data_IF_635769564681
#
_entry.id   IF_635769564681
#
_cell.length_a   1.000
_cell.length_b   1.000
_cell.length_c   1.000
_cell.angle_alpha   90.00
_cell.angle_beta   90.00
_cell.angle_gamma   90.00
#
_symmetry.space_group_name_H-M   'P 1'
#
loop_
_entity.id
_entity.type
_entity.pdbx_description
1 polymer ?
#
# COMPACT_ATOMS: atom_id res chain seq x y z
N UNK A 1 -32.39 54.57 -48.37
CA UNK A 1 -31.40 55.21 -47.57
C UNK A 1 -31.32 55.11 -45.96
N UNK A 2 -31.19 55.04 -45.21
CA UNK A 2 -29.94 53.88 -45.10
C UNK A 2 -29.97 52.49 -44.46
N UNK A 3 -29.25 52.13 -44.27
CA UNK A 3 -28.93 50.56 -43.14
C UNK A 3 -29.50 49.90 -41.88
N UNK A 4 -29.60 48.66 -42.25
CA UNK A 4 -29.80 47.42 -41.73
C UNK A 4 -28.71 47.50 -40.32
N UNK A 5 -28.71 47.57 -39.12
CA UNK A 5 -27.44 47.19 -38.29
C UNK A 5 -27.21 46.08 -38.31
N UNK A 6 -26.01 45.68 -38.60
CA UNK A 6 -25.27 44.31 -38.37
C UNK A 6 -24.90 44.16 -36.58
N UNK A 7 -25.11 43.33 -35.75
CA UNK A 7 -23.89 42.11 -35.55
C UNK A 7 -24.35 41.47 -34.98
N UNK A 8 -23.72 40.35 -35.60
CA UNK A 8 -23.23 38.82 -35.79
C UNK A 8 -22.66 38.51 -34.45
N UNK A 9 -23.23 37.69 -33.31
CA UNK A 9 -22.58 37.18 -32.47
C UNK A 9 -20.88 36.17 -32.71
N UNK A 10 -20.78 36.31 -31.56
CA UNK A 10 -18.91 35.66 -31.54
C UNK A 10 -18.66 35.70 -30.44
N UNK A 11 -19.71 34.15 -29.58
CA UNK A 11 -19.33 33.62 -28.23
C UNK A 11 -17.48 33.45 -27.90
N UNK A 12 -17.57 34.28 -27.46
CA UNK A 12 -15.53 34.21 -26.51
C UNK A 12 -15.64 32.85 -25.89
N UNK A 13 -15.15 31.47 -26.55
CA UNK A 13 -15.09 30.53 -26.22
C UNK A 13 -13.60 30.47 -24.99
N UNK A 14 -14.36 30.32 -23.61
CA UNK A 14 -12.95 30.48 -23.02
C UNK A 14 -12.44 28.86 -22.87
N UNK A 15 -11.56 28.48 -23.74
CA UNK A 15 -10.70 27.14 -23.67
C UNK A 15 -9.32 27.62 -22.71
N UNK A 16 -10.13 26.91 -21.40
CA UNK A 16 -9.66 26.09 -20.46
C UNK A 16 -8.38 25.52 -20.64
N UNK A 17 -7.34 26.04 -20.98
CA UNK A 17 -6.09 24.46 -21.54
C UNK A 17 -5.74 23.97 -19.69
N UNK A 18 -6.74 23.28 -19.40
CA UNK A 18 -5.97 21.72 -18.13
C UNK A 18 -5.09 21.17 -18.79
N UNK A 19 -3.87 21.57 -18.51
CA UNK A 19 -2.55 20.70 -18.94
C UNK A 19 -3.05 19.47 -18.18
N UNK A 20 -3.35 18.35 -18.71
CA UNK A 20 -2.82 17.37 -18.83
C UNK A 20 -1.39 16.93 -18.39
N UNK A 21 -1.29 16.59 -16.84
CA UNK A 21 0.43 15.63 -16.96
C UNK A 21 0.05 15.02 -16.94
N UNK A 22 1.24 14.29 -17.58
CA UNK A 22 1.10 12.74 -18.13
C UNK A 22 1.38 12.01 -16.73
N UNK A 23 1.03 11.21 -16.12
CA UNK A 23 0.87 10.01 -15.09
C UNK A 23 1.90 9.35 -15.14
N UNK A 24 2.96 9.51 -14.51
CA UNK A 24 4.08 8.63 -14.75
C UNK A 24 3.72 7.31 -14.34
N UNK A 25 3.91 6.45 -14.98
CA UNK A 25 3.68 5.15 -14.73
C UNK A 25 4.91 4.42 -13.64
N UNK A 26 4.56 3.51 -12.65
CA UNK A 26 5.33 3.14 -11.52
C UNK A 26 5.66 2.17 -12.10
N UNK A 27 6.99 1.72 -11.78
CA UNK A 27 7.59 0.43 -12.39
C UNK A 27 7.48 -0.62 -12.13
N UNK A 28 7.15 -1.85 -12.65
CA UNK A 28 6.46 -2.77 -12.68
C UNK A 28 7.91 -3.98 -11.15
N UNK A 29 7.59 -3.53 -9.87
CA UNK A 29 8.45 -4.63 -9.12
C UNK A 29 8.08 -5.77 -8.81
N UNK A 30 7.09 -6.39 -9.51
CA UNK A 30 6.66 -7.88 -9.42
C UNK A 30 7.63 -8.90 -9.74
N UNK A 31 8.66 -8.62 -10.75
CA UNK A 31 9.93 -9.73 -11.25
C UNK A 31 10.60 -9.90 -10.17
N UNK A 32 10.99 -8.84 -9.40
CA UNK A 32 11.99 -8.56 -8.50
C UNK A 32 11.45 -9.39 -7.34
N UNK A 33 12.65 -10.05 -6.38
CA UNK A 33 12.38 -10.70 -5.39
C UNK A 33 13.68 -10.10 -4.18
N UNK A 34 13.29 -10.02 -3.06
CA UNK A 34 14.02 -9.64 -2.01
C UNK A 34 14.52 -8.62 -1.54
N UNK A 35 15.55 -7.92 -1.38
CA UNK A 35 16.37 -6.88 -1.54
C UNK A 35 15.84 -6.03 -2.85
N UNK A 36 16.27 -6.53 -4.17
CA UNK A 36 15.80 -5.76 -4.95
C UNK A 36 14.51 -5.17 -5.13
N UNK A 37 13.34 -6.34 -4.77
CA UNK A 37 11.71 -5.87 -5.29
C UNK A 37 11.95 -5.23 -4.23
N UNK A 38 12.58 -5.02 -2.93
CA UNK A 38 11.95 -3.67 -2.01
C UNK A 38 12.63 -1.97 -2.60
N UNK A 39 13.96 -2.23 -2.98
CA UNK A 39 14.71 -0.99 -3.59
C UNK A 39 13.48 -0.55 -4.43
N UNK A 40 13.17 -1.26 -6.10
CA UNK A 40 12.02 -0.40 -6.82
C UNK A 40 10.96 -0.63 -5.98
N UNK A 41 9.88 -0.95 -4.73
CA UNK A 41 9.50 -0.48 -4.21
C UNK A 41 9.53 1.01 -3.94
N UNK A 42 10.97 1.65 -3.44
CA UNK A 42 11.32 2.34 -2.75
C UNK A 42 11.27 3.79 -3.81
N UNK A 43 11.59 3.13 -5.05
CA UNK A 43 12.30 3.97 -6.09
C UNK A 43 10.72 4.42 -6.55
N UNK A 44 9.80 3.49 -6.33
CA UNK A 44 8.72 4.27 -7.03
C UNK A 44 7.81 4.95 -5.86
N UNK A 45 7.77 4.72 -4.93
CA UNK A 45 7.47 5.54 -4.19
C UNK A 45 8.37 6.94 -3.59
N UNK A 46 9.46 7.10 -4.23
CA UNK A 46 10.07 8.21 -4.27
C UNK A 46 9.87 9.00 -5.93
N UNK A 47 9.85 8.29 -6.81
CA UNK A 47 8.69 9.22 -7.79
C UNK A 47 7.51 9.76 -7.77
N UNK A 48 6.77 8.66 -7.12
CA UNK A 48 5.00 8.91 -6.71
C UNK A 48 5.05 10.46 -5.77
N UNK A 49 6.21 10.33 -4.66
CA UNK A 49 6.34 11.62 -3.64
C UNK A 49 6.99 12.99 -4.66
N UNK A 50 7.73 12.95 -5.77
CA UNK A 50 8.01 13.77 -6.64
C UNK A 50 7.09 14.34 -7.24
N UNK A 51 6.22 13.57 -7.71
CA UNK A 51 5.12 14.09 -8.74
C UNK A 51 3.94 14.67 -7.64
N UNK A 52 4.33 14.36 -6.31
CA UNK A 52 2.61 15.25 -5.48
C UNK A 52 3.77 16.64 -5.06
N UNK A 53 4.93 16.77 -5.12
CA UNK A 53 5.83 17.99 -4.89
C UNK A 53 5.72 17.47 -3.18
N UNK A 54 6.05 16.07 -2.59
CA UNK A 54 5.50 16.12 -1.39
C UNK A 54 7.45 15.74 -1.26
N UNK A 55 8.27 16.78 -0.68
CA UNK A 55 9.27 16.98 -0.62
C UNK A 55 10.13 15.98 0.76
N UNK A 56 9.08 16.49 2.02
CA UNK A 56 9.22 15.96 3.25
C UNK A 56 9.37 14.23 3.25
N UNK A 57 8.34 13.91 2.49
CA UNK A 57 8.21 12.39 2.21
C UNK A 57 9.57 11.68 0.98
N UNK A 58 9.69 12.54 0.25
CA UNK A 58 10.66 11.96 -0.70
C UNK A 58 12.42 11.80 -0.27
N UNK A 59 12.80 13.21 0.56
CA UNK A 59 13.55 13.06 1.17
C UNK A 59 13.71 11.95 2.34
N UNK A 60 12.71 11.65 3.13
CA UNK A 60 12.76 10.70 4.29
C UNK A 60 12.51 9.10 3.27
N UNK A 61 12.05 8.70 2.06
CA UNK A 61 12.01 7.49 1.11
C UNK A 61 14.03 7.45 0.58
N UNK A 62 14.17 8.70 0.18
CA UNK A 62 15.70 9.12 -0.43
C UNK A 62 16.58 7.84 1.16
N UNK A 63 16.31 8.67 2.37
CA UNK A 63 17.39 8.09 3.17
C UNK A 63 16.71 6.40 3.71
N UNK A 64 15.80 5.80 3.53
CA UNK A 64 15.45 4.74 3.76
C UNK A 64 16.01 4.18 2.54
N UNK A 65 16.03 4.68 1.16
CA UNK A 65 16.62 3.94 0.08
C UNK A 65 18.25 3.32 0.35
N UNK A 66 19.11 4.78 0.91
CA UNK A 66 20.37 4.89 1.32
C UNK A 66 20.55 3.46 2.31
N UNK A 67 19.53 3.82 3.38
CA UNK A 67 19.86 3.11 4.74
C UNK A 67 19.45 1.11 3.90
N UNK A 68 18.07 1.03 3.14
CA UNK A 68 18.10 -0.35 2.61
C UNK A 68 19.19 -0.66 1.81
N UNK A 69 19.89 0.51 1.01
CA UNK A 69 21.07 0.09 -0.18
C UNK A 69 22.41 -0.49 0.56
N UNK A 70 22.37 0.16 1.85
CA UNK A 70 23.55 -0.37 3.11
C UNK A 70 23.14 -1.99 3.21
N UNK A 71 22.39 -2.14 4.03
CA UNK A 71 22.15 -2.97 5.21
C UNK A 71 20.80 -3.69 4.85
N UNK A 72 20.84 -4.08 3.74
CA UNK A 72 19.83 -4.93 3.25
C UNK A 72 20.33 -6.40 2.50
N UNK A 73 19.95 -7.35 3.31
CA UNK A 73 20.24 -8.98 2.98
C UNK A 73 19.23 -9.33 2.70
N UNK A 74 18.86 -10.59 1.57
CA UNK A 74 18.34 -11.23 1.25
C UNK A 74 17.86 -12.51 2.52
N UNK A 75 18.89 -12.90 3.28
CA UNK A 75 18.89 -12.97 4.82
C UNK A 75 18.20 -12.92 5.65
N UNK A 76 18.53 -11.40 5.87
CA UNK A 76 17.88 -10.73 7.17
C UNK A 76 16.94 -10.40 6.69
N UNK A 77 16.12 -10.33 5.65
CA UNK A 77 14.71 -10.37 5.20
C UNK A 77 14.02 -11.37 4.96
N UNK A 78 14.45 -12.50 4.67
CA UNK A 78 14.24 -13.96 4.62
C UNK A 78 13.88 -13.91 6.52
N UNK A 79 14.77 -14.16 6.78
CA UNK A 79 14.88 -14.38 8.89
C UNK A 79 13.48 -13.38 9.12
N UNK A 80 13.47 -11.88 8.75
CA UNK A 80 12.57 -11.33 9.38
C UNK A 80 11.13 -11.59 8.89
N UNK A 81 10.48 -12.06 7.78
CA UNK A 81 9.56 -12.74 7.03
C UNK A 81 9.04 -13.64 8.21
N UNK A 82 10.04 -15.28 7.80
CA UNK A 82 9.88 -15.85 8.81
C UNK A 82 9.48 -16.06 10.19
N UNK A 83 10.39 -14.73 11.00
CA UNK A 83 9.48 -14.10 12.39
C UNK A 83 8.14 -13.83 12.11
N UNK A 84 7.67 -12.80 11.24
CA UNK A 84 6.23 -12.67 11.33
C UNK A 84 5.47 -13.52 11.18
N UNK A 85 5.56 -14.60 10.24
CA UNK A 85 4.61 -15.94 9.71
C UNK A 85 4.43 -16.47 11.65
N UNK A 86 5.86 -16.50 12.24
CA UNK A 86 5.55 -17.58 13.39
C UNK A 86 5.49 -16.23 14.62
N UNK A 87 4.83 -15.41 14.61
CA UNK A 87 4.23 -14.37 15.12
C UNK A 87 2.46 -14.61 14.79
N UNK A 88 2.34 -14.09 13.84
CA UNK A 88 0.94 -14.78 13.06
C UNK A 88 0.45 -16.12 13.27
N UNK A 89 1.09 -17.02 13.23
CA UNK A 89 0.72 -18.33 13.51
C UNK A 89 0.54 -18.32 15.09
N UNK A 90 1.43 -17.78 16.14
CA UNK A 90 0.82 -17.60 17.46
C UNK A 90 -0.32 -17.31 17.70
N UNK A 91 -0.74 -15.71 17.21
CA UNK A 91 -1.92 -15.34 16.92
C UNK A 91 -2.98 -16.36 16.30
N UNK A 92 -3.20 -16.61 15.86
CA UNK A 92 -4.05 -17.89 15.38
C UNK A 92 -4.13 -18.65 16.29
N UNK A 93 -3.32 -18.96 16.93
CA UNK A 93 -3.29 -20.19 17.92
C UNK A 93 -3.80 -19.34 19.51
N UNK A 94 -3.34 -18.39 19.50
CA UNK A 94 -4.15 -17.15 20.76
C UNK A 94 -5.95 -16.80 20.49
N UNK A 95 -6.21 -16.80 19.30
CA UNK A 95 -8.14 -16.68 18.81
C UNK A 95 -8.68 -17.76 18.94
N UNK A 96 -7.92 -18.48 18.52
CA UNK A 96 -8.62 -20.12 18.26
C UNK A 96 -9.28 -20.84 19.82
N UNK A 97 -8.04 -20.28 21.33
CA UNK A 97 -8.48 -20.42 22.33
C UNK A 97 -9.39 -19.62 22.95
N UNK A 98 -9.28 -18.10 22.57
CA UNK A 98 -10.31 -16.89 23.06
C UNK A 98 -11.31 -17.42 22.76
N UNK A 99 -12.02 -18.02 20.54
CA UNK A 99 -13.07 -18.54 21.07
C UNK A 99 -13.95 -19.53 21.68
N UNK A 100 -12.81 -20.74 21.87
CA UNK A 100 -13.09 -21.74 22.48
C UNK A 100 -13.51 -21.30 24.30
N UNK A 101 -13.25 -20.63 25.19
CA UNK A 101 -13.73 -19.78 26.18
C UNK A 101 -14.92 -19.35 25.46
N UNK A 102 -15.14 -18.57 25.03
CA UNK A 102 -16.43 -17.46 24.34
C UNK A 102 -17.20 -18.03 24.02
N UNK A 103 -17.22 -19.53 23.37
CA UNK A 103 -17.63 -20.54 23.39
C UNK A 103 -18.61 -21.45 24.95
N UNK A 104 -17.59 -21.75 25.57
CA UNK A 104 -17.44 -22.14 26.87
C UNK A 104 -18.30 -21.34 27.98
N UNK A 105 -18.15 -20.47 27.63
CA UNK A 105 -18.79 -18.88 28.22
C UNK A 105 -20.38 -18.45 28.15
N UNK A 106 -20.94 -18.97 26.73
CA UNK A 106 -22.14 -18.91 26.22
C UNK A 106 -22.62 -17.62 25.75
N UNK A 107 -21.59 -16.67 25.99
CA UNK A 107 -22.38 -15.19 25.40
C UNK A 107 -22.18 -14.97 23.77
N UNK A 108 -22.82 -14.96 23.39
CA UNK A 108 -23.27 -15.32 21.48
C UNK A 108 -22.37 -13.75 21.35
N UNK A 109 -22.52 -12.55 21.99
CA UNK A 109 -22.04 -11.02 21.60
C UNK A 109 -20.29 -11.68 21.41
N UNK A 110 -19.74 -12.16 22.60
CA UNK A 110 -18.16 -12.62 22.55
C UNK A 110 -17.74 -13.54 21.96
N UNK A 111 -18.63 -14.09 21.65
CA UNK A 111 -18.68 -15.56 20.45
C UNK A 111 -17.99 -15.28 19.33
N UNK A 112 -19.38 -14.00 18.74
CA UNK A 112 -19.48 -13.10 17.46
C UNK A 112 -17.58 -12.25 17.17
N UNK A 113 -17.37 -12.05 18.21
CA UNK A 113 -16.24 -10.82 18.63
C UNK A 113 -15.41 -11.89 18.03
N UNK A 114 -14.75 -13.14 18.94
CA UNK A 114 -13.74 -13.93 18.94
C UNK A 114 -13.58 -14.29 17.63
N UNK A 115 -14.67 -15.09 16.72
CA UNK A 115 -14.93 -15.61 15.13
C UNK A 115 -14.04 -14.24 14.66
N UNK A 116 -14.63 -13.22 14.66
CA UNK A 116 -14.10 -12.01 13.65
C UNK A 116 -13.00 -12.22 13.94
N UNK A 117 -11.71 -11.76 15.03
CA UNK A 117 -11.00 -11.38 15.27
C UNK A 117 -9.54 -12.96 14.98
N UNK A 118 -10.37 -14.29 14.88
CA UNK A 118 -9.80 -15.35 14.11
C UNK A 118 -9.85 -15.48 12.72
N UNK A 119 -10.32 -15.24 12.08
CA UNK A 119 -10.49 -14.78 10.78
C UNK A 119 -9.20 -13.54 10.25
N UNK A 120 -9.29 -12.37 11.28
CA UNK A 120 -8.31 -11.60 10.94
C UNK A 120 -6.95 -12.17 11.16
N UNK A 121 -6.69 -13.01 12.06
CA UNK A 121 -5.44 -13.26 12.28
C UNK A 121 -5.09 -14.51 11.60
N UNK A 122 -6.19 -15.05 10.92
CA UNK A 122 -5.98 -16.24 9.78
C UNK A 122 -5.81 -15.43 8.48
N UNK A 123 -6.16 -14.36 8.29
CA UNK A 123 -6.07 -13.57 7.54
C UNK A 123 -4.22 -12.56 7.09
N UNK A 124 -4.25 -12.55 8.24
CA UNK A 124 -2.76 -11.57 8.66
C UNK A 124 -1.79 -12.92 8.43
N UNK A 125 -1.87 -14.56 9.17
CA UNK A 125 -1.12 -14.93 8.60
C UNK A 125 -0.95 -15.66 7.23
N UNK A 126 -2.23 -15.70 6.44
CA UNK A 126 -2.34 -15.90 5.29
C UNK A 126 -1.24 -15.04 4.29
N UNK A 127 -1.14 -13.73 4.64
CA UNK A 127 -0.97 -12.59 3.79
C UNK A 127 0.72 -12.99 4.16
N UNK A 128 1.35 -12.86 5.56
CA UNK A 128 2.74 -13.31 5.65
C UNK A 128 3.25 -14.57 5.10
N UNK A 129 2.01 -15.37 5.19
CA UNK A 129 2.93 -16.70 3.99
C UNK A 129 3.15 -16.36 2.59
N UNK A 130 2.32 -15.63 1.93
CA UNK A 130 2.87 -15.58 0.76
C UNK A 130 3.76 -13.95 0.69
N UNK A 131 3.90 -13.37 1.65
CA UNK A 131 4.80 -11.94 1.72
C UNK A 131 6.31 -13.21 1.79
N UNK A 132 6.39 -14.39 2.70
CA UNK A 132 7.58 -15.42 2.78
C UNK A 132 8.72 -15.68 1.62
N UNK A 133 7.40 -15.50 0.79
CA UNK A 133 8.13 -15.75 -0.56
C UNK A 133 8.54 -14.93 -1.69
N UNK A 134 8.20 -13.93 -1.03
CA UNK A 134 8.42 -12.52 -2.10
C UNK A 134 9.80 -11.69 -2.45
#
# INVERSE_FOLDING_TARGET
>A
MPSLIKSLAATAAVCALFGIAPAQAATDCSAQRGCAAKFCEIENDIAAAKAQNNTRREAGLRKALAEAKAHCTDSRLQSQREADVREKQTKVSEREQELKEARAKGKQDKIDKAQRKLEEAQSEYNAALVELNR
#
